data_IF_249699242106
#
_entry.id   IF_249699242106
#
_cell.length_a   1.000
_cell.length_b   1.000
_cell.length_c   1.000
_cell.angle_alpha   90.00
_cell.angle_beta   90.00
_cell.angle_gamma   90.00
#
_symmetry.space_group_name_H-M   'P 1'
#
loop_
_entity.id
_entity.type
_entity.pdbx_description
1 polymer ?
#
# COMPACT_ATOMS: atom_id res chain seq x y z
N UNK A 1 21.58 -16.08 -8.80
CA UNK A 1 21.13 -14.77 -7.63
C UNK A 1 19.77 -15.25 -7.64
N UNK A 2 18.81 -14.90 -6.10
CA UNK A 2 17.37 -15.59 -6.37
C UNK A 2 16.35 -14.48 -6.30
N UNK A 3 15.24 -14.93 -6.67
CA UNK A 3 13.96 -14.09 -6.47
C UNK A 3 13.60 -13.39 -5.35
N UNK A 4 13.52 -11.89 -5.35
CA UNK A 4 13.19 -10.76 -4.61
C UNK A 4 11.65 -10.90 -4.85
N UNK A 5 10.84 -10.98 -3.58
CA UNK A 5 9.65 -10.19 -3.36
C UNK A 5 9.82 -8.71 -2.47
N UNK A 6 9.34 -7.69 -2.54
CA UNK A 6 8.96 -6.52 -1.68
C UNK A 6 7.88 -6.24 -1.43
N UNK A 7 7.12 -5.40 -0.68
CA UNK A 7 6.01 -5.26 -0.34
C UNK A 7 6.15 -3.75 -0.10
N UNK A 8 5.41 -2.92 -1.51
CA UNK A 8 5.03 -1.39 -1.05
C UNK A 8 3.78 -1.19 -0.36
N UNK A 9 3.89 -0.63 1.06
CA UNK A 9 2.28 0.00 1.11
C UNK A 9 2.65 1.67 0.98
N UNK A 10 1.64 1.74 0.17
CA UNK A 10 0.76 3.47 -0.09
C UNK A 10 0.07 3.68 0.70
N UNK A 11 0.16 4.97 1.23
CA UNK A 11 -1.10 5.05 2.53
C UNK A 11 -1.41 7.02 1.57
N UNK A 12 -2.06 6.95 0.78
CA UNK A 12 -2.64 8.16 -0.31
C UNK A 12 -3.67 9.00 1.22
N UNK A 13 -4.25 9.50 0.60
CA UNK A 13 -4.89 10.80 1.39
C UNK A 13 -6.43 10.05 1.58
N UNK A 14 -6.89 9.69 0.94
CA UNK A 14 -8.43 9.14 0.69
C UNK A 14 -8.17 7.66 0.31
N UNK A 15 -7.41 6.74 -0.12
CA UNK A 15 -7.26 5.65 -0.19
C UNK A 15 -5.77 4.74 0.05
N UNK A 16 -5.62 3.71 0.28
CA UNK A 16 -4.13 3.19 0.14
C UNK A 16 -4.09 1.93 -0.73
N UNK A 17 -3.53 1.51 -0.84
CA UNK A 17 -2.72 0.58 -1.41
C UNK A 17 -1.61 -0.75 -1.38
N UNK A 18 -1.72 -1.72 -1.59
CA UNK A 18 -0.65 -2.63 -1.41
C UNK A 18 0.22 -3.46 -2.54
N UNK A 19 1.61 -3.37 -2.93
CA UNK A 19 1.92 -3.77 -4.17
C UNK A 19 3.00 -4.84 -3.91
N UNK A 20 3.01 -5.72 -4.41
CA UNK A 20 4.12 -6.81 -4.53
C UNK A 20 4.85 -6.91 -5.77
N UNK A 21 5.90 -6.30 -5.13
CA UNK A 21 7.08 -6.79 -6.71
C UNK A 21 7.58 -7.85 -6.41
N UNK A 22 7.73 -8.46 -7.47
CA UNK A 22 8.76 -9.55 -7.84
C UNK A 22 10.00 -9.50 -8.84
N UNK A 23 10.95 -9.25 -8.24
CA UNK A 23 12.13 -9.15 -9.25
C UNK A 23 13.13 -9.67 -9.46
N UNK A 24 12.92 -10.41 -10.61
CA UNK A 24 13.92 -11.44 -11.05
C UNK A 24 15.18 -10.86 -11.94
N UNK A 25 16.67 -11.15 -11.46
CA UNK A 25 17.63 -10.17 -11.42
C UNK A 25 18.54 -11.13 -12.46
N UNK A 26 18.56 -12.47 -12.82
CA UNK A 26 18.48 -13.19 -13.78
C UNK A 26 17.91 -12.09 -15.34
N UNK A 27 16.68 -12.34 -15.23
CA UNK A 27 15.88 -11.68 -16.57
C UNK A 27 16.18 -9.91 -16.54
N UNK A 28 16.32 -9.86 -15.95
CA UNK A 28 16.24 -7.81 -15.25
C UNK A 28 14.82 -7.41 -15.42
N UNK A 29 14.14 -8.42 -15.03
CA UNK A 29 12.69 -8.17 -14.53
C UNK A 29 11.97 -7.59 -13.38
N UNK A 30 11.17 -6.70 -13.37
CA UNK A 30 10.07 -6.03 -12.25
C UNK A 30 8.42 -6.14 -12.34
N UNK A 31 8.24 -7.23 -11.50
CA UNK A 31 6.73 -7.38 -12.08
C UNK A 31 5.58 -6.94 -10.45
N UNK A 32 5.23 -6.01 -11.24
CA UNK A 32 4.31 -5.39 -10.01
C UNK A 32 3.04 -6.41 -10.00
N UNK A 33 1.83 -5.81 -8.74
CA UNK A 33 0.97 -6.50 -8.28
C UNK A 33 -0.21 -5.86 -7.71
N UNK A 34 -1.13 -4.94 -7.99
CA UNK A 34 -2.09 -4.58 -6.93
C UNK A 34 -2.25 -5.85 -5.83
N UNK A 35 -2.00 -6.23 -4.75
CA UNK A 35 -2.67 -7.21 -3.88
C UNK A 35 -3.87 -6.50 -2.97
N UNK A 36 -3.93 -5.28 -2.72
CA UNK A 36 -4.86 -4.93 -1.60
C UNK A 36 -5.36 -3.40 -2.32
N UNK A 37 -6.16 -2.81 -1.70
CA UNK A 37 -6.43 -1.64 -1.93
C UNK A 37 -7.89 -1.20 -0.81
N UNK A 38 -7.56 -0.04 -0.05
CA UNK A 38 -8.41 0.21 0.55
C UNK A 38 -8.61 1.69 1.06
N UNK A 39 -9.97 1.91 1.51
CA UNK A 39 -10.18 3.17 2.05
C UNK A 39 -9.33 3.99 3.03
N UNK A 40 -8.82 4.94 2.85
CA UNK A 40 -8.19 5.92 3.99
C UNK A 40 -9.16 6.94 4.81
N UNK A 41 -9.93 6.88 5.34
CA UNK A 41 -10.73 7.21 5.72
C UNK A 41 -10.12 8.75 6.63
N UNK A 42 -10.99 9.62 6.47
CA UNK A 42 -10.62 11.25 7.24
C UNK A 42 -12.03 12.00 7.81
N UNK A 43 -11.58 11.47 9.01
CA UNK A 43 -13.46 12.35 10.02
C UNK A 43 -13.06 13.21 10.94
N UNK A 44 -14.06 14.03 11.21
CA UNK A 44 -13.85 14.78 12.66
C UNK A 44 -14.25 14.13 13.97
N UNK A 45 -13.43 14.60 14.88
CA UNK A 45 -12.40 14.67 15.94
C UNK A 45 -12.56 15.60 16.92
N UNK A 46 -13.76 15.88 17.71
CA UNK A 46 -13.49 17.32 18.55
C UNK A 46 -13.42 18.49 17.46
N UNK A 47 -13.95 18.57 16.50
CA UNK A 47 -14.08 19.94 15.42
C UNK A 47 -12.52 19.70 14.54
N UNK A 48 -11.64 18.62 14.98
CA UNK A 48 -10.37 18.28 13.71
C UNK A 48 -10.61 17.31 12.64
N UNK A 49 -9.74 17.36 11.52
CA UNK A 49 -9.71 16.16 10.79
C UNK A 49 -8.74 15.53 11.28
N UNK A 50 -9.50 13.99 10.97
CA UNK A 50 -8.07 13.47 11.54
C UNK A 50 -8.42 11.56 11.15
N UNK A 51 -7.43 11.14 10.65
CA UNK A 51 -7.44 9.74 10.15
C UNK A 51 -7.50 8.91 11.54
N UNK A 52 -8.86 7.93 10.58
CA UNK A 52 -9.60 6.84 11.21
C UNK A 52 -8.56 5.93 10.89
N UNK A 53 -7.87 5.67 12.04
CA UNK A 53 -6.60 4.57 11.86
C UNK A 53 -7.60 3.08 12.52
N UNK A 54 -8.17 2.74 13.18
CA UNK A 54 -8.64 1.73 14.15
C UNK A 54 -9.34 1.09 12.52
N UNK A 55 -10.10 1.84 11.69
CA UNK A 55 -11.11 1.62 10.37
C UNK A 55 -9.49 1.45 8.97
N UNK A 56 -8.61 1.14 9.22
CA UNK A 56 -7.48 0.87 7.80
C UNK A 56 -7.22 -0.22 7.87
N UNK A 57 -8.14 -1.11 7.24
CA UNK A 57 -7.96 -2.53 6.47
C UNK A 57 -7.07 -2.75 5.20
#
# INVERSE_FOLDING_TARGET
>A
MSFRHCVAVDLGASSGRVMLAGYQPGQQTLALREIHRFTNSLQKVDGFDCWDLDSLE
#
